data_IF_794410749389
#
_entry.id   IF_794410749389
#
_cell.length_a   1.000
_cell.length_b   1.000
_cell.length_c   1.000
_cell.angle_alpha   90.00
_cell.angle_beta   90.00
_cell.angle_gamma   90.00
#
_symmetry.space_group_name_H-M   'P 1'
#
loop_
_entity.id
_entity.type
_entity.pdbx_description
1 polymer ?
#
# COMPACT_ATOMS: atom_id res chain seq x y z
N UNK A 1 -13.78 -17.10 24.12
CA UNK A 1 -12.75 -15.63 24.21
C UNK A 1 -11.23 -16.45 24.07
N UNK A 2 -10.49 -15.47 23.47
CA UNK A 2 -9.03 -15.88 23.47
C UNK A 2 -8.50 -14.69 24.08
N UNK A 3 -7.78 -14.57 25.42
CA UNK A 3 -7.08 -13.70 26.42
C UNK A 3 -6.01 -13.09 25.08
N UNK A 4 -6.15 -11.80 24.73
CA UNK A 4 -4.68 -11.26 24.16
C UNK A 4 -3.26 -11.55 25.10
N UNK A 5 -3.14 -10.85 26.31
CA UNK A 5 -1.83 -11.51 27.34
C UNK A 5 -1.64 -12.63 27.63
N UNK A 6 -2.27 -13.49 27.93
CA UNK A 6 -2.34 -15.21 28.34
C UNK A 6 -2.30 -15.98 27.37
N UNK A 7 -2.79 -15.93 26.42
CA UNK A 7 -3.68 -16.60 25.36
C UNK A 7 -4.27 -17.65 25.27
N UNK A 8 -4.67 -17.71 26.59
CA UNK A 8 -5.71 -18.79 27.05
C UNK A 8 -7.34 -18.85 26.35
N UNK A 9 -7.77 -19.75 26.19
CA UNK A 9 -9.26 -19.83 26.05
C UNK A 9 -9.94 -19.72 27.19
N UNK A 10 -10.81 -18.32 27.44
CA UNK A 10 -12.06 -18.08 28.69
C UNK A 10 -12.92 -18.23 27.29
N UNK A 11 -13.68 -18.97 28.70
CA UNK A 11 -15.34 -19.35 28.29
C UNK A 11 -16.36 -18.56 29.08
N UNK A 12 -17.34 -17.94 27.74
CA UNK A 12 -17.93 -17.07 28.36
C UNK A 12 -18.99 -16.74 29.78
N UNK A 13 -18.84 -18.35 30.22
CA UNK A 13 -19.74 -18.93 31.35
C UNK A 13 -19.24 -18.20 32.72
N UNK A 14 -17.95 -17.53 32.26
CA UNK A 14 -16.97 -17.13 33.43
C UNK A 14 -16.82 -15.19 33.27
N UNK A 15 -17.74 -14.93 33.32
CA UNK A 15 -17.46 -13.60 33.08
C UNK A 15 -16.70 -13.17 31.68
N UNK A 16 -16.42 -11.43 31.91
CA UNK A 16 -15.62 -10.50 30.61
C UNK A 16 -14.02 -10.40 31.43
N UNK A 17 -13.28 -11.01 32.68
CA UNK A 17 -12.45 -10.72 33.26
C UNK A 17 -11.71 -12.50 32.59
N UNK A 18 -10.34 -12.37 32.76
CA UNK A 18 -9.53 -13.46 32.56
C UNK A 18 -9.14 -13.95 33.38
N UNK A 19 -8.73 -14.89 34.07
CA UNK A 19 -7.95 -15.37 35.30
C UNK A 19 -6.27 -14.78 35.72
N UNK A 20 -5.89 -14.01 34.66
CA UNK A 20 -4.85 -12.89 34.26
C UNK A 20 -5.22 -11.96 34.47
N UNK A 21 -6.47 -11.22 34.92
CA UNK A 21 -6.64 -9.54 35.06
C UNK A 21 -6.87 -9.26 33.81
N UNK A 22 -7.04 -9.53 32.85
CA UNK A 22 -7.29 -8.92 31.18
C UNK A 22 -9.11 -9.02 31.35
N UNK A 23 -9.19 -7.99 31.14
CA UNK A 23 -10.95 -7.49 31.03
C UNK A 23 -10.97 -7.00 29.81
N UNK A 24 -11.66 -7.94 28.74
CA UNK A 24 -12.31 -8.15 27.69
C UNK A 24 -13.53 -7.19 27.67
N UNK A 25 -13.08 -6.00 26.58
CA UNK A 25 -13.90 -5.08 25.75
C UNK A 25 -14.93 -5.24 24.88
N UNK A 26 -14.34 -6.48 23.80
CA UNK A 26 -15.10 -6.54 22.49
C UNK A 26 -15.98 -8.21 22.59
N UNK A 27 -17.44 -8.28 22.41
CA UNK A 27 -17.48 -9.29 22.75
C UNK A 27 -18.01 -9.70 21.55
N UNK A 28 -17.17 -10.97 21.19
CA UNK A 28 -17.45 -11.91 19.72
C UNK A 28 -18.61 -11.98 19.02
N UNK A 29 -19.62 -12.14 19.77
CA UNK A 29 -21.32 -12.60 19.71
C UNK A 29 -21.71 -11.24 19.01
N UNK A 30 -21.80 -10.26 19.63
CA UNK A 30 -22.33 -9.32 19.34
C UNK A 30 -21.83 -8.64 18.19
N UNK A 31 -22.73 -7.91 17.10
CA UNK A 31 -22.14 -7.57 15.96
C UNK A 31 -21.22 -6.22 16.19
N UNK A 32 -20.45 -6.31 15.26
CA UNK A 32 -19.62 -6.92 14.59
C UNK A 32 -18.72 -8.36 14.39
N UNK A 33 -18.72 -8.61 15.67
CA UNK A 33 -18.33 -10.15 15.94
C UNK A 33 -16.75 -9.91 15.76
N UNK A 34 -16.54 -9.26 16.40
CA UNK A 34 -14.89 -8.94 16.76
C UNK A 34 -14.48 -8.72 18.16
N UNK A 35 -13.46 -9.85 18.00
CA UNK A 35 -12.71 -10.05 19.75
C UNK A 35 -11.89 -9.19 20.03
N UNK A 36 -11.35 -9.06 21.08
CA UNK A 36 -10.27 -8.19 21.58
C UNK A 36 -8.54 -9.27 21.16
N UNK A 37 -8.28 -10.23 20.81
CA UNK A 37 -7.59 -10.69 20.81
C UNK A 37 -7.49 -10.51 19.05
N UNK A 38 -8.61 -10.60 18.17
CA UNK A 38 -8.95 -10.15 16.65
C UNK A 38 -8.37 -8.92 16.55
N UNK A 39 -8.71 -8.16 17.32
CA UNK A 39 -8.48 -6.52 17.30
C UNK A 39 -7.03 -6.54 17.85
N UNK A 40 -6.54 -7.22 18.63
CA UNK A 40 -5.28 -7.28 19.15
C UNK A 40 -4.43 -7.69 17.74
N UNK A 41 -4.57 -8.81 17.02
CA UNK A 41 -3.97 -9.41 15.71
C UNK A 41 -4.07 -8.29 14.86
N UNK A 42 -5.06 -7.65 14.57
CA UNK A 42 -4.70 -6.52 13.66
C UNK A 42 -3.80 -5.91 13.80
N UNK A 43 -3.94 -4.76 14.60
CA UNK A 43 -3.15 -3.66 15.46
C UNK A 43 -1.47 -5.06 15.12
N UNK A 44 -1.25 -5.60 15.50
CA UNK A 44 0.10 -6.29 15.74
C UNK A 44 0.23 -6.26 13.89
N UNK A 45 -0.88 -6.23 13.27
CA UNK A 45 -0.55 -6.28 11.64
C UNK A 45 -0.19 -5.42 10.87
N UNK A 46 -1.08 -4.00 11.03
CA UNK A 46 -1.21 -3.08 11.29
C UNK A 46 0.26 -2.04 11.20
N UNK A 47 0.71 -2.61 12.51
CA UNK A 47 2.24 -1.75 13.20
C UNK A 47 3.53 -2.77 12.63
N UNK A 48 2.93 -3.63 11.42
CA UNK A 48 4.45 -4.30 11.07
C UNK A 48 4.75 -5.04 12.51
N UNK A 49 4.61 -5.49 13.64
CA UNK A 49 5.03 -6.05 14.84
C UNK A 49 5.49 -4.89 15.83
N UNK A 50 4.55 -3.30 15.80
CA UNK A 50 4.99 -2.37 16.69
C UNK A 50 6.46 -1.76 16.35
N UNK A 51 6.94 -1.90 15.12
CA UNK A 51 7.57 -1.31 14.14
C UNK A 51 7.24 0.10 13.34
N UNK A 52 6.01 -0.10 12.90
CA UNK A 52 5.39 0.71 11.73
C UNK A 52 4.55 1.40 12.57
N UNK A 53 4.25 2.94 11.91
CA UNK A 53 3.31 3.92 11.90
C UNK A 53 2.09 3.26 11.17
N UNK A 54 0.83 3.76 11.85
CA UNK A 54 -0.13 3.18 10.90
C UNK A 54 -1.36 4.23 11.32
N UNK A 55 -2.57 4.44 10.18
CA UNK A 55 -3.75 4.93 9.99
C UNK A 55 -4.76 4.49 10.64
N UNK A 56 -5.94 5.20 11.51
CA UNK A 56 -6.97 4.03 11.15
C UNK A 56 -8.01 3.32 10.17
N UNK A 57 -7.74 4.16 8.86
CA UNK A 57 -7.59 2.93 8.05
C UNK A 57 -7.24 1.75 7.93
N UNK A 58 -6.10 1.99 8.13
CA UNK A 58 -4.83 0.66 8.00
C UNK A 58 -5.07 -0.60 9.01
N UNK A 59 -5.55 -0.26 10.20
CA UNK A 59 -6.05 -0.27 11.42
C UNK A 59 -7.35 -1.45 11.01
N UNK A 60 -8.18 -0.53 10.48
CA UNK A 60 -9.53 -1.34 9.77
C UNK A 60 -9.44 -2.25 8.65
N UNK A 61 -8.27 -2.05 7.51
CA UNK A 61 -8.19 -2.91 6.60
C UNK A 61 -7.60 -4.24 7.36
N UNK A 62 -6.29 -3.87 7.95
CA UNK A 62 -6.10 -5.56 8.68
C UNK A 62 -7.30 -6.43 9.57
N UNK A 63 -7.82 -5.50 10.25
CA UNK A 63 -9.09 -6.40 10.95
C UNK A 63 -9.98 -7.31 9.58
N UNK A 64 -10.23 -6.11 8.49
CA UNK A 64 -11.22 -7.08 6.99
C UNK A 64 -10.31 -8.12 6.63
N UNK A 65 -9.04 -7.58 6.62
CA UNK A 65 -7.91 -8.88 6.03
C UNK A 65 -7.96 -10.46 7.08
N UNK A 66 -7.76 -10.26 8.32
CA UNK A 66 -7.85 -11.50 9.26
C UNK A 66 -9.54 -11.80 9.39
N UNK A 67 -10.31 -11.09 9.27
CA UNK A 67 -11.46 -12.05 8.88
C UNK A 67 -12.04 -12.72 7.59
N UNK A 68 -11.55 -12.24 6.98
CA UNK A 68 -11.44 -12.42 5.45
C UNK A 68 -10.24 -13.93 5.31
N UNK A 69 -9.59 -13.91 5.98
CA UNK A 69 -8.49 -14.71 6.45
C UNK A 69 -9.25 -16.17 6.80
N UNK A 70 -9.71 -15.89 7.86
CA UNK A 70 -10.47 -16.33 8.96
C UNK A 70 -11.54 -17.53 8.21
N UNK A 71 -12.47 -17.09 7.32
CA UNK A 71 -13.57 -17.26 6.54
C UNK A 71 -13.02 -17.82 5.66
N UNK A 72 -12.10 -17.93 5.32
CA UNK A 72 -11.42 -18.60 3.94
C UNK A 72 -11.13 -20.03 4.37
N UNK A 73 -10.45 -19.81 5.51
CA UNK A 73 -10.12 -21.27 6.23
C UNK A 73 -11.19 -22.02 6.76
N UNK A 74 -11.98 -21.51 7.32
CA UNK A 74 -13.19 -22.47 7.84
C UNK A 74 -14.05 -22.38 6.61
N UNK A 75 -13.91 -22.40 5.28
CA UNK A 75 -14.82 -22.63 4.33
C UNK A 75 -14.25 -23.68 3.32
N UNK A 76 -12.88 -23.74 3.43
CA UNK A 76 -11.99 -24.31 2.97
C UNK A 76 -11.80 -26.38 3.65
N UNK A 77 -11.70 -25.58 4.86
CA UNK A 77 -11.79 -26.70 6.01
C UNK A 77 -13.38 -27.83 5.77
N UNK A 78 -14.18 -26.70 6.00
CA UNK A 78 -15.48 -27.07 5.59
C UNK A 78 -16.04 -28.14 4.47
N UNK A 79 -15.72 -27.66 2.88
CA UNK A 79 -15.19 -27.98 2.33
C UNK A 79 -15.05 -29.55 1.84
N UNK A 80 -13.31 -29.65 2.60
CA UNK A 80 -12.52 -30.50 2.51
C UNK A 80 -13.26 -31.34 3.33
N UNK A 81 -13.89 -31.19 4.34
CA UNK A 81 -14.56 -32.17 5.56
C UNK A 81 -15.87 -33.15 4.71
N UNK A 82 -16.52 -32.34 3.82
CA UNK A 82 -17.18 -32.48 3.06
C UNK A 82 -17.49 -33.68 1.96
N UNK A 83 -16.40 -33.01 1.62
CA UNK A 83 -15.89 -33.52 0.06
C UNK A 83 -15.51 -35.69 0.51
N UNK A 84 -14.54 -35.61 1.81
CA UNK A 84 -14.06 -36.55 2.67
C UNK A 84 -15.41 -37.61 2.82
N UNK A 85 -16.18 -36.65 3.56
CA UNK A 85 -17.48 -37.38 3.52
C UNK A 85 -18.23 -37.94 2.41
N UNK A 86 -18.56 -37.34 1.82
CA UNK A 86 -19.33 -37.49 0.42
C UNK A 86 -18.13 -38.82 -0.41
N UNK A 87 -16.99 -38.68 -0.44
CA UNK A 87 -15.97 -40.33 -1.18
C UNK A 87 -16.56 -41.30 -0.46
N UNK A 88 -16.20 -41.08 1.25
CA UNK A 88 -17.09 -42.61 2.01
C UNK A 88 -18.03 -43.38 2.01
N UNK A 89 -18.79 -42.24 1.67
CA UNK A 89 -20.25 -42.82 1.14
C UNK A 89 -20.59 -42.95 -0.27
N UNK A 90 -20.17 -42.60 -0.95
CA UNK A 90 -20.24 -43.49 -2.82
C UNK A 90 -19.48 -44.79 -2.16
N UNK A 91 -18.22 -44.98 -1.76
CA UNK A 91 -17.41 -45.85 -1.56
C UNK A 91 -18.29 -47.17 -1.28
N UNK A 92 -19.29 -46.82 0.16
CA UNK A 92 -20.24 -47.59 0.88
C UNK A 92 -21.67 -47.98 -0.19
N UNK A 93 -22.00 -46.98 -0.92
CA UNK A 93 -23.16 -47.26 -2.25
C UNK A 93 -22.51 -48.30 -3.23
N UNK A 94 -21.28 -48.37 -3.81
CA UNK A 94 -20.49 -48.99 -4.76
C UNK A 94 -20.33 -50.80 -4.08
N UNK A 95 -20.08 -50.63 -2.66
CA UNK A 95 -20.03 -52.41 -2.46
C UNK A 95 -21.28 -52.43 -2.03
N UNK A 96 -22.44 -52.05 -1.68
CA UNK A 96 -23.97 -52.77 -1.44
C UNK A 96 -24.83 -52.19 -2.81
N UNK A 97 -25.47 -53.28 -3.98
CA UNK A 97 -25.67 -53.17 -4.87
C UNK A 97 -27.18 -52.84 -4.59
N UNK A 98 -27.67 -53.39 -3.58
CA UNK A 98 -29.36 -52.83 -3.18
C UNK A 98 -29.13 -50.81 -2.60
N UNK A 99 -28.38 -50.41 -2.69
CA UNK A 99 -28.04 -48.86 -2.30
C UNK A 99 -28.06 -48.08 -3.60
N UNK A 100 -27.39 -48.89 -4.95
CA UNK A 100 -27.66 -48.03 -5.79
C UNK A 100 -28.67 -47.68 -6.59
N UNK A 101 -29.76 -47.76 -6.39
CA UNK A 101 -31.28 -47.10 -6.89
C UNK A 101 -31.33 -45.84 -5.49
N UNK A 102 -30.57 -45.66 -4.73
CA UNK A 102 -31.02 -44.39 -4.29
C UNK A 102 -29.91 -43.12 -4.40
N UNK A 103 -28.60 -44.17 -5.53
CA UNK A 103 -27.44 -42.87 -5.98
C UNK A 103 -27.84 -41.66 -6.41
N UNK A 104 -29.47 -40.94 -6.98
CA UNK A 104 -29.44 -39.99 -7.64
C UNK A 104 -30.23 -39.10 -6.15
N UNK A 105 -30.87 -39.94 -5.08
CA UNK A 105 -31.37 -39.30 -4.41
C UNK A 105 -30.37 -38.99 -3.72
N UNK A 106 -29.18 -39.52 -2.74
CA UNK A 106 -27.79 -39.15 -1.97
C UNK A 106 -27.34 -37.68 -2.68
N UNK A 107 -27.02 -37.87 -4.11
CA UNK A 107 -26.44 -36.74 -5.37
C UNK A 107 -27.02 -35.43 -5.06
N UNK A 108 -28.39 -35.71 -4.87
CA UNK A 108 -29.74 -34.60 -4.66
C UNK A 108 -29.04 -33.75 -3.43
N UNK A 109 -29.19 -34.99 -2.15
CA UNK A 109 -29.04 -34.05 -0.89
C UNK A 109 -28.02 -33.66 -0.28
N UNK A 110 -26.42 -34.09 -1.17
CA UNK A 110 -25.10 -33.11 -1.26
C UNK A 110 -25.20 -31.98 -2.02
N UNK A 111 -26.12 -31.96 -2.47
CA UNK A 111 -26.32 -30.44 -3.74
C UNK A 111 -26.68 -29.69 -3.08
N UNK A 112 -27.80 -29.75 -2.36
CA UNK A 112 -28.80 -29.14 -1.55
C UNK A 112 -27.68 -29.15 0.08
N UNK A 113 -27.10 -29.99 0.61
CA UNK A 113 -25.96 -29.32 1.84
C UNK A 113 -25.19 -28.62 1.15
N UNK A 114 -24.43 -29.10 0.24
CA UNK A 114 -23.38 -28.24 -0.31
C UNK A 114 -23.86 -26.61 -1.11
N UNK A 115 -24.84 -26.29 -0.87
CA UNK A 115 -25.89 -24.38 -1.42
C UNK A 115 -26.52 -24.01 -0.40
N UNK A 116 -26.86 -24.96 1.07
CA UNK A 116 -26.92 -24.11 2.05
C UNK A 116 -25.86 -23.91 2.71
N UNK A 117 -24.79 -24.70 2.73
CA UNK A 117 -23.54 -24.39 3.86
C UNK A 117 -23.17 -23.37 2.74
N UNK A 118 -22.83 -23.35 1.25
CA UNK A 118 -22.60 -21.79 0.56
C UNK A 118 -23.03 -20.68 1.16
N UNK A 119 -24.60 -20.64 1.24
CA UNK A 119 -25.27 -19.44 1.37
C UNK A 119 -25.16 -19.21 2.97
N UNK A 120 -24.95 -20.03 4.01
CA UNK A 120 -24.83 -19.98 5.27
C UNK A 120 -23.18 -19.52 5.48
N UNK A 121 -22.25 -19.69 4.81
CA UNK A 121 -20.98 -19.05 4.29
C UNK A 121 -20.77 -17.87 3.94
N UNK A 122 -22.10 -17.61 2.80
CA UNK A 122 -21.61 -16.23 2.17
C UNK A 122 -22.59 -15.16 3.52
N UNK A 123 -23.77 -15.37 4.03
CA UNK A 123 -23.90 -14.41 5.04
C UNK A 123 -23.48 -14.49 6.18
N UNK A 124 -22.40 -15.04 6.47
CA UNK A 124 -21.76 -15.34 7.61
C UNK A 124 -20.26 -14.23 7.70
N UNK A 125 -20.16 -14.21 6.21
CA UNK A 125 -18.98 -12.71 5.61
C UNK A 125 -19.35 -11.02 6.04
N UNK A 126 -20.11 -10.75 6.87
CA UNK A 126 -20.52 -9.41 7.01
C UNK A 126 -19.47 -8.96 7.84
N UNK A 127 -18.09 -8.40 6.81
CA UNK A 127 -16.90 -7.31 7.22
C UNK A 127 -17.58 -6.59 8.29
N UNK A 128 -17.18 -6.11 9.13
CA UNK A 128 -17.47 -4.50 9.71
C UNK A 128 -17.62 -3.78 9.02
N UNK A 129 -18.53 -2.98 8.96
CA UNK A 129 -18.68 -1.72 8.29
C UNK A 129 -17.47 -0.58 8.82
N UNK A 130 -16.88 0.09 8.50
CA UNK A 130 -16.24 1.33 8.85
C UNK A 130 -17.73 2.02 9.66
N UNK A 131 -18.05 2.42 9.84
CA UNK A 131 -19.20 2.99 11.34
C UNK A 131 -18.82 2.43 12.41
N UNK A 132 -18.91 0.45 12.45
CA UNK A 132 -19.17 -0.09 13.34
C UNK A 132 -17.52 -0.21 13.56
N UNK A 133 -16.61 -0.08 13.17
CA UNK A 133 -15.13 -0.43 13.25
C UNK A 133 -15.07 0.87 13.80
N UNK A 134 -15.12 2.38 13.64
CA UNK A 134 -14.82 3.41 14.46
C UNK A 134 -15.76 3.43 16.03
N UNK A 135 -16.88 2.59 15.81
CA UNK A 135 -17.36 2.09 17.55
C UNK A 135 -16.77 1.59 18.25
N UNK A 136 -15.88 0.17 17.77
CA UNK A 136 -15.12 -0.60 18.31
C UNK A 136 -14.03 0.12 18.37
N UNK A 137 -13.04 0.89 17.67
CA UNK A 137 -12.10 1.51 18.07
C UNK A 137 -12.25 2.95 19.52
N UNK A 138 -13.28 3.93 19.54
CA UNK A 138 -13.86 4.30 19.88
C UNK A 138 -13.87 3.65 21.77
N UNK A 139 -14.66 2.49 21.57
CA UNK A 139 -14.81 1.70 22.64
C UNK A 139 -13.36 1.13 23.13
N UNK A 140 -12.47 1.17 22.51
CA UNK A 140 -10.99 0.69 22.42
C UNK A 140 -10.71 2.14 23.37
N UNK A 141 -10.36 2.96 23.01
CA UNK A 141 -9.71 4.91 23.34
C UNK A 141 -10.75 4.83 24.51
N UNK A 142 -11.66 4.59 24.95
CA UNK A 142 -12.39 4.76 26.29
C UNK A 142 -11.92 4.17 27.69
N UNK A 143 -11.41 2.86 26.99
CA UNK A 143 -10.63 2.31 28.59
C UNK A 143 -8.86 2.31 28.60
N UNK A 144 -8.30 3.60 27.72
CA UNK A 144 -7.59 4.04 28.12
C UNK A 144 -6.13 2.61 27.79
N UNK A 145 -6.57 1.85 26.50
CA UNK A 145 -5.65 1.04 26.39
C UNK A 145 -4.65 1.54 24.95
N UNK A 146 -3.35 1.41 24.91
CA UNK A 146 -2.62 2.04 23.74
C UNK A 146 -3.01 1.37 22.69
N UNK A 147 -2.23 2.46 21.67
CA UNK A 147 -2.61 2.42 20.75
C UNK A 147 -1.11 2.40 20.00
N UNK A 148 0.10 1.71 19.95
CA UNK A 148 1.24 2.27 19.81
C UNK A 148 1.16 2.24 18.15
N UNK A 149 2.02 3.57 17.67
CA UNK A 149 2.23 3.47 16.49
C UNK A 149 0.87 4.07 15.55
N UNK A 150 -0.15 4.06 16.36
CA UNK A 150 -1.39 4.57 15.47
C UNK A 150 -1.09 6.27 15.48
N UNK A 151 -1.53 6.57 13.99
CA UNK A 151 -1.11 8.00 13.75
C UNK A 151 -2.64 8.95 14.48
N UNK A 152 -3.06 9.72 15.10
CA UNK A 152 -4.36 10.51 15.11
C UNK A 152 -4.42 12.21 15.15
N UNK A 153 -2.95 12.10 15.06
CA UNK A 153 -2.94 13.62 14.84
C UNK A 153 -1.86 14.11 14.14
N UNK A 154 -1.52 15.45 13.40
CA UNK A 154 -0.60 15.71 12.62
C UNK A 154 1.02 15.76 13.69
N UNK A 155 1.50 14.88 13.71
CA UNK A 155 2.22 14.30 14.35
C UNK A 155 3.95 15.22 13.31
N UNK A 156 3.92 15.86 12.55
CA UNK A 156 5.28 16.84 11.73
C UNK A 156 4.59 17.99 11.92
N UNK A 157 3.54 18.47 12.81
CA UNK A 157 3.35 20.15 13.20
C UNK A 157 4.54 21.06 13.93
N UNK A 158 5.43 20.12 14.14
CA UNK A 158 6.24 20.91 15.39
C UNK A 158 8.01 20.57 14.20
N UNK A 159 8.12 21.56 14.21
CA UNK A 159 9.43 21.37 13.10
C UNK A 159 10.50 20.83 14.06
N UNK A 160 11.40 19.93 13.38
CA UNK A 160 12.15 18.96 14.27
C UNK A 160 13.43 19.93 14.86
N UNK A 161 14.03 20.11 16.11
CA UNK A 161 15.29 20.81 16.58
C UNK A 161 16.17 20.76 15.49
N UNK A 162 16.87 22.65 15.26
CA UNK A 162 17.71 22.59 14.32
C UNK A 162 18.57 21.76 14.38
N UNK A 163 19.11 21.08 13.10
CA UNK A 163 20.18 19.87 13.65
C UNK A 163 21.24 20.87 12.95
N UNK A 164 22.50 20.17 13.51
CA UNK A 164 23.86 21.18 13.76
C UNK A 164 24.50 21.08 12.35
N UNK A 165 24.24 19.94 11.50
CA UNK A 165 24.37 20.32 10.17
C UNK A 165 23.57 20.65 9.37
N UNK A 166 24.08 22.11 8.39
CA UNK A 166 23.36 22.64 7.74
C UNK A 166 22.77 22.32 5.77
N UNK A 167 24.19 21.30 5.82
CA UNK A 167 24.46 20.16 4.75
C UNK A 167 22.78 18.92 4.58
N UNK A 168 22.35 19.04 5.74
CA UNK A 168 21.27 17.78 5.52
C UNK A 168 20.35 17.72 4.88
N UNK A 169 19.76 19.25 4.59
CA UNK A 169 19.10 19.77 3.31
C UNK A 169 20.23 20.07 2.10
N UNK A 170 21.07 19.92 2.08
CA UNK A 170 21.69 20.33 0.78
C UNK A 170 21.35 19.45 -0.47
N UNK A 171 21.36 18.28 0.00
CA UNK A 171 21.28 16.91 -0.94
C UNK A 171 19.73 17.13 -1.68
N UNK A 172 20.38 17.35 -2.91
CA UNK A 172 19.06 18.22 -3.71
C UNK A 172 18.24 17.08 -4.03
N UNK A 173 16.92 17.48 -3.51
CA UNK A 173 15.61 16.98 -3.67
C UNK A 173 15.26 16.70 -5.41
N UNK A 174 15.54 15.44 -5.39
CA UNK A 174 15.13 15.14 -6.84
C UNK A 174 13.38 14.70 -7.35
N UNK A 175 12.37 14.72 -6.12
CA UNK A 175 11.78 14.05 -6.15
C UNK A 175 10.82 14.84 -4.90
N UNK A 176 9.45 15.20 -5.46
CA UNK A 176 8.27 15.65 -4.49
C UNK A 176 6.80 14.87 -4.43
N UNK A 177 6.59 14.44 -3.22
CA UNK A 177 5.44 13.52 -3.39
C UNK A 177 4.22 14.26 -2.86
N UNK A 178 3.18 14.71 -3.35
CA UNK A 178 2.16 15.64 -2.96
C UNK A 178 1.37 14.87 -2.72
N UNK A 179 0.34 14.19 -1.27
CA UNK A 179 -0.35 13.64 -0.62
C UNK A 179 -1.78 14.75 -0.40
N UNK A 180 -2.45 14.04 -0.60
CA UNK A 180 -4.22 14.90 -0.28
C UNK A 180 -4.38 14.65 1.09
N UNK A 181 -3.78 14.16 2.08
CA UNK A 181 -4.18 14.16 3.13
C UNK A 181 -2.95 14.41 4.37
N UNK A 182 -2.79 14.89 5.10
CA UNK A 182 -1.46 15.03 6.23
C UNK A 182 -1.53 13.50 6.75
N UNK A 183 -2.64 12.93 7.32
CA UNK A 183 -2.40 11.27 8.01
C UNK A 183 -1.44 10.84 7.29
N UNK A 184 -1.51 10.96 5.71
CA UNK A 184 -0.66 10.09 4.72
C UNK A 184 0.64 10.73 4.39
N UNK A 185 1.00 12.04 4.76
CA UNK A 185 2.40 12.72 4.80
C UNK A 185 2.93 12.10 6.04
N UNK A 186 2.19 11.95 7.31
CA UNK A 186 2.34 11.50 8.17
C UNK A 186 3.04 10.10 8.46
N UNK A 187 2.01 9.37 7.89
CA UNK A 187 2.08 8.02 7.28
C UNK A 187 3.66 7.78 7.06
N UNK A 188 3.98 8.16 5.75
CA UNK A 188 4.52 8.02 4.47
C UNK A 188 6.57 8.08 5.51
N UNK A 189 6.33 9.62 6.14
CA UNK A 189 7.74 10.40 6.60
C UNK A 189 8.19 9.44 7.93
N UNK A 190 6.80 8.78 9.24
CA UNK A 190 7.34 8.47 10.10
C UNK A 190 7.78 7.40 9.50
N UNK A 191 7.43 6.90 8.80
CA UNK A 191 8.07 5.19 8.18
C UNK A 191 9.06 5.31 7.25
N UNK A 192 10.09 6.63 7.29
CA UNK A 192 11.00 6.23 6.36
C UNK A 192 10.89 6.65 4.80
N UNK A 193 10.25 6.37 4.39
CA UNK A 193 9.65 6.49 2.76
C UNK A 193 10.51 7.82 2.50
N UNK A 194 10.48 8.52 2.40
CA UNK A 194 11.31 9.47 2.21
C UNK A 194 12.05 9.80 2.24
N UNK A 195 13.54 9.24 3.34
CA UNK A 195 14.60 8.85 3.49
C UNK A 195 14.84 7.90 2.38
N UNK A 196 13.96 6.61 1.87
CA UNK A 196 14.68 5.56 1.52
C UNK A 196 14.37 5.98 -0.39
N UNK A 197 13.37 7.02 -0.48
CA UNK A 197 13.14 7.56 -1.98
C UNK A 197 13.68 9.00 -2.08
N UNK A 198 14.59 9.39 -1.21
CA UNK A 198 15.08 10.93 -1.41
C UNK A 198 14.38 11.62 -2.03
N UNK A 199 12.80 11.82 -1.26
CA UNK A 199 11.52 12.44 -1.76
C UNK A 199 11.26 13.30 -0.37
N UNK A 200 10.51 14.81 -1.04
CA UNK A 200 9.92 15.30 0.12
C UNK A 200 8.48 15.21 -0.34
N UNK A 201 7.77 15.25 1.51
CA UNK A 201 6.33 14.45 1.21
C UNK A 201 6.19 15.69 1.73
N UNK A 202 4.90 16.33 0.92
CA UNK A 202 3.71 17.58 1.53
C UNK A 202 2.53 17.65 0.84
N UNK A 203 1.56 18.24 1.91
CA UNK A 203 0.43 18.51 0.83
C UNK A 203 0.51 19.74 0.01
N UNK A 204 -0.23 20.26 -1.01
CA UNK A 204 -0.61 21.15 -1.24
C UNK A 204 -0.80 22.14 -0.78
N UNK A 205 -1.35 22.65 -0.09
CA UNK A 205 -1.82 22.66 1.15
C UNK A 205 -0.25 23.48 2.57
N UNK A 206 0.74 22.77 1.84
CA UNK A 206 2.33 23.25 2.49
C UNK A 206 1.97 22.83 3.93
N UNK A 207 1.91 21.47 3.88
CA UNK A 207 1.93 20.81 5.27
C UNK A 207 3.09 19.65 4.76
N UNK A 208 4.30 19.18 5.60
CA UNK A 208 4.59 20.27 7.23
C UNK A 208 5.01 21.78 6.94
N UNK A 209 4.52 22.60 7.81
CA UNK A 209 4.59 24.34 7.26
C UNK A 209 6.16 24.09 6.97
N UNK A 210 6.87 23.57 8.17
CA UNK A 210 8.21 23.84 7.97
C UNK A 210 9.52 23.42 6.78
N UNK A 211 8.08 22.76 5.62
CA UNK A 211 9.53 22.52 4.69
C UNK A 211 8.63 22.71 3.38
N UNK A 212 7.34 24.14 3.20
CA UNK A 212 7.00 25.13 2.28
C UNK A 212 8.25 25.62 1.30
N UNK A 213 9.31 25.99 2.20
CA UNK A 213 10.47 26.60 1.34
C UNK A 213 11.20 25.63 0.43
N UNK A 214 11.66 24.38 0.90
CA UNK A 214 12.16 23.62 0.67
C UNK A 214 11.48 22.78 -0.51
N UNK A 215 10.12 23.03 -0.67
CA UNK A 215 9.25 22.16 -1.81
C UNK A 215 9.63 23.23 -2.98
N UNK A 216 9.35 24.70 -2.54
CA UNK A 216 9.06 25.43 -3.69
C UNK A 216 10.70 25.69 -4.37
N UNK A 217 11.51 26.10 -3.75
CA UNK A 217 12.84 25.67 -3.34
C UNK A 217 13.03 24.20 -5.00
N UNK A 218 12.87 23.46 -4.32
CA UNK A 218 12.87 21.85 -5.50
C UNK A 218 11.69 22.12 -6.35
N UNK A 219 10.86 22.77 -6.47
CA UNK A 219 9.87 22.54 -8.01
C UNK A 219 10.15 23.67 -8.80
N UNK A 220 11.26 24.41 -8.35
CA UNK A 220 11.79 25.96 -9.21
C UNK A 220 13.10 25.30 -9.90
N UNK A 221 13.70 24.36 -9.17
CA UNK A 221 15.15 24.16 -9.26
C UNK A 221 15.30 23.62 -10.77
N UNK A 222 16.68 23.81 -11.13
CA UNK A 222 17.47 23.16 -12.28
C UNK A 222 18.79 22.03 -11.70
N UNK A 223 18.40 20.68 -12.37
CA UNK A 223 17.50 20.32 -13.12
C UNK A 223 16.08 19.95 -12.52
N UNK A 224 15.09 19.81 -13.62
CA UNK A 224 13.34 19.94 -13.05
C UNK A 224 13.18 18.60 -11.97
N UNK A 225 12.41 18.97 -10.98
CA UNK A 225 12.13 17.72 -9.78
C UNK A 225 11.08 17.11 -10.59
N UNK A 226 10.86 15.90 -10.01
CA UNK A 226 10.02 14.89 -10.62
C UNK A 226 8.92 15.47 -9.69
N UNK A 227 7.26 15.73 -9.88
CA UNK A 227 6.07 16.02 -8.80
C UNK A 227 5.38 14.68 -9.04
N UNK A 228 5.15 13.89 -7.96
CA UNK A 228 4.23 12.75 -7.90
C UNK A 228 2.84 13.27 -6.90
N UNK A 229 1.54 12.85 -7.51
CA UNK A 229 0.63 12.76 -6.96
C UNK A 229 0.09 11.85 -6.20
N UNK A 230 -0.40 11.45 -4.99
CA UNK A 230 -0.83 10.77 -4.91
C UNK A 230 -2.32 11.09 -3.30
N UNK A 231 -3.37 10.71 -3.65
CA UNK A 231 -4.87 10.52 -3.82
C UNK A 231 -5.89 9.77 -4.08
N UNK A 232 -6.90 9.69 -2.79
CA UNK A 232 -8.05 9.16 -2.70
C UNK A 232 -8.63 8.75 -4.01
N UNK A 233 -8.26 9.54 -5.11
CA UNK A 233 -8.72 9.21 -6.47
C UNK A 233 -9.86 10.24 -7.19
N UNK A 234 -10.04 11.06 -6.45
CA UNK A 234 -10.80 12.07 -6.39
C UNK A 234 -10.20 13.39 -7.28
N UNK A 235 -10.97 13.47 -8.65
CA UNK A 235 -10.28 14.29 -9.74
C UNK A 235 -9.80 16.03 -9.29
N UNK A 236 -10.50 16.50 -8.08
CA UNK A 236 -10.61 17.87 -7.90
C UNK A 236 -9.07 17.71 -7.33
N UNK A 237 -8.51 16.93 -6.44
CA UNK A 237 -7.22 16.72 -6.14
C UNK A 237 -6.00 17.27 -7.24
N UNK A 238 -5.97 16.40 -7.77
CA UNK A 238 -5.04 16.79 -9.09
C UNK A 238 -5.13 18.11 -9.66
N UNK A 239 -6.51 18.70 -9.52
CA UNK A 239 -6.59 20.31 -10.56
C UNK A 239 -6.26 20.84 -9.79
N UNK A 240 -6.40 21.03 -7.97
CA UNK A 240 -6.50 21.96 -6.96
C UNK A 240 -4.38 21.60 -7.01
N UNK A 241 -3.94 20.59 -6.55
CA UNK A 241 -2.65 20.30 -6.77
C UNK A 241 -1.76 21.35 -7.61
N UNK A 242 -2.46 20.94 -9.16
CA UNK A 242 -1.44 21.87 -9.62
C UNK A 242 -1.75 23.39 -9.64
N UNK A 243 -2.64 23.83 -9.88
CA UNK A 243 -3.47 25.39 -9.34
C UNK A 243 -2.44 25.64 -8.27
N UNK A 244 -1.64 25.02 -6.92
CA UNK A 244 -1.14 25.68 -6.35
C UNK A 244 0.46 25.81 -6.56
N UNK A 245 1.11 25.17 -7.93
CA UNK A 245 2.39 25.20 -8.32
C UNK A 245 2.29 26.56 -8.29
N UNK A 246 4.23 26.71 -8.28
CA UNK A 246 4.42 28.06 -8.58
C UNK A 246 4.43 28.24 -10.27
N UNK A 247 3.97 29.46 -10.53
CA UNK A 247 3.88 29.97 -12.18
C UNK A 247 5.35 29.43 -12.92
N UNK A 248 6.47 29.11 -12.27
CA UNK A 248 7.92 28.68 -12.88
C UNK A 248 7.89 26.87 -12.80
N UNK A 249 7.32 26.72 -12.09
CA UNK A 249 7.08 25.39 -11.61
C UNK A 249 7.28 24.45 -13.27
N UNK A 250 8.74 23.95 -13.46
CA UNK A 250 9.34 22.92 -14.67
C UNK A 250 8.91 21.38 -13.95
N UNK A 251 8.10 21.32 -13.00
CA UNK A 251 7.97 20.02 -12.73
C UNK A 251 7.38 19.16 -13.65
N UNK A 252 7.86 17.52 -13.58
CA UNK A 252 6.92 16.86 -14.59
C UNK A 252 6.18 15.87 -13.69
N UNK A 253 4.88 15.79 -13.57
CA UNK A 253 4.18 15.78 -12.65
C UNK A 253 3.72 14.21 -12.77
N UNK A 254 3.52 13.14 -12.67
CA UNK A 254 2.76 12.14 -12.39
C UNK A 254 1.73 11.85 -11.18
N UNK A 255 0.16 11.35 -12.22
CA UNK A 255 -0.32 11.38 -10.93
C UNK A 255 -0.70 9.52 -10.60
N UNK A 256 -0.63 9.44 -8.99
CA UNK A 256 0.01 8.10 -8.41
C UNK A 256 -1.44 7.69 -7.81
N UNK A 257 -2.82 8.71 -7.80
CA UNK A 257 -4.07 8.25 -7.58
C UNK A 257 -4.41 7.08 -7.51
N UNK A 258 -5.54 6.64 -6.75
CA UNK A 258 -6.03 5.50 -6.58
C UNK A 258 -7.34 5.55 -7.33
N UNK A 259 -7.41 5.30 -8.37
CA UNK A 259 -8.61 5.60 -9.41
C UNK A 259 -10.08 4.81 -9.33
N UNK A 260 -11.13 5.01 -9.15
CA UNK A 260 -11.85 3.86 -8.90
C UNK A 260 -11.70 2.69 -10.32
N UNK A 261 -11.01 2.69 -11.15
CA UNK A 261 -11.05 1.83 -12.25
C UNK A 261 -10.29 1.03 -11.60
N UNK A 262 -9.19 1.16 -10.99
CA UNK A 262 -8.32 0.09 -10.04
C UNK A 262 -9.23 -0.81 -9.59
N UNK A 263 -10.07 -0.71 -8.80
CA UNK A 263 -10.79 -2.00 -8.24
C UNK A 263 -11.13 -2.99 -9.10
N UNK A 264 -11.24 -2.77 -10.42
CA UNK A 264 -11.35 -3.74 -11.56
C UNK A 264 -10.03 -4.74 -11.44
N UNK A 265 -9.00 -4.21 -11.04
CA UNK A 265 -7.63 -4.98 -10.76
C UNK A 265 -7.69 -6.15 -9.61
N UNK A 266 -7.97 -5.10 -8.25
CA UNK A 266 -7.89 -5.12 -7.11
C UNK A 266 -9.55 -5.82 -6.15
N UNK A 267 -10.20 -6.64 -7.17
CA UNK A 267 -12.01 -6.71 -6.46
C UNK A 267 -11.99 -6.54 -4.46
N UNK A 268 -10.55 -7.60 -4.01
CA UNK A 268 -10.78 -7.11 -2.80
C UNK A 268 -10.47 -5.40 -1.91
N UNK A 269 -10.38 -4.85 -2.97
CA UNK A 269 -10.09 -3.29 -2.16
C UNK A 269 -11.92 -2.79 -2.39
N UNK A 270 -12.29 -3.39 -3.37
CA UNK A 270 -14.12 -3.06 -3.60
C UNK A 270 -14.62 -3.14 -2.68
N UNK A 271 -13.70 -4.47 -1.68
CA UNK A 271 -14.71 -5.09 0.06
C UNK A 271 -14.56 -4.15 1.11
N UNK A 272 -13.74 -3.52 0.63
CA UNK A 272 -12.96 -2.49 1.83
C UNK A 272 -13.68 -1.28 1.74
N UNK A 273 -13.33 -0.35 0.77
CA UNK A 273 -14.16 0.36 0.37
C UNK A 273 -15.91 0.56 0.51
N UNK A 274 -16.22 1.41 1.31
CA UNK A 274 -17.69 1.61 1.25
C UNK A 274 -18.07 2.46 -0.26
N UNK A 275 -19.28 1.57 -0.54
CA UNK A 275 -20.40 2.15 -1.57
C UNK A 275 -20.25 3.22 -1.91
N UNK A 276 -19.80 3.92 -2.84
CA UNK A 276 -19.64 4.73 -3.33
C UNK A 276 -18.43 6.19 -2.68
N UNK A 277 -17.73 5.60 -1.71
CA UNK A 277 -16.77 6.32 -1.15
C UNK A 277 -15.32 6.21 -2.22
N UNK A 278 -14.60 7.06 -2.16
CA UNK A 278 -13.75 7.38 -3.03
C UNK A 278 -12.43 6.37 -2.30
N UNK A 279 -11.67 5.59 -2.81
CA UNK A 279 -10.73 4.53 -2.76
C UNK A 279 -9.30 5.00 -1.35
N UNK A 280 -9.63 4.94 -0.75
CA UNK A 280 -8.13 5.56 -0.07
C UNK A 280 -6.35 4.49 -0.04
N UNK A 281 -5.68 5.33 -0.30
CA UNK A 281 -4.10 4.58 -0.50
C UNK A 281 -3.89 3.50 0.87
N UNK A 282 -4.38 4.46 1.88
CA UNK A 282 -4.03 3.72 3.65
C UNK A 282 -5.02 2.75 3.90
N UNK A 283 -5.94 2.10 2.63
CA UNK A 283 -6.61 1.05 2.98
C UNK A 283 -5.27 -0.62 2.43
N UNK A 284 -4.26 0.47 1.62
CA UNK A 284 -2.98 -0.96 2.13
C UNK A 284 -2.35 -0.48 3.22
N UNK A 285 -1.99 -2.22 3.98
CA UNK A 285 -0.80 -1.91 4.65
C UNK A 285 0.15 -0.95 4.05
N UNK A 286 1.44 -0.48 5.20
CA UNK A 286 2.24 0.05 4.90
C UNK A 286 3.30 -0.59 3.97
N UNK A 287 3.44 -1.64 4.02
CA UNK A 287 4.85 -2.43 3.58
C UNK A 287 4.11 -2.85 1.95
N UNK A 288 3.08 -2.75 1.84
CA UNK A 288 2.43 -3.29 0.30
C UNK A 288 2.31 -1.27 -0.42
N UNK A 289 1.67 -0.11 0.48
CA UNK A 289 1.88 0.91 -0.19
C UNK A 289 2.94 1.57 -0.25
N UNK A 290 4.36 1.43 0.35
CA UNK A 290 5.55 1.34 -0.15
C UNK A 290 6.07 0.76 -1.17
N UNK A 291 5.68 -0.49 -1.05
CA UNK A 291 6.67 -1.02 -2.51
C UNK A 291 5.82 -0.54 -3.55
N UNK A 292 4.40 -0.47 -3.77
CA UNK A 292 3.77 0.00 -5.12
C UNK A 292 4.17 1.48 -5.51
N UNK A 293 4.17 2.29 -4.57
CA UNK A 293 4.23 3.60 -4.23
C UNK A 293 6.13 4.13 -5.18
N UNK A 294 6.80 2.85 -4.41
CA UNK A 294 8.33 2.49 -5.20
C UNK A 294 8.64 2.45 -6.70
N UNK A 295 8.02 1.17 -6.85
CA UNK A 295 7.85 0.65 -7.99
C UNK A 295 6.84 1.67 -9.12
N UNK A 296 6.20 2.23 -8.88
CA UNK A 296 5.81 3.10 -9.94
C UNK A 296 6.35 4.53 -10.18
N UNK A 297 6.94 5.00 -8.94
CA UNK A 297 8.11 6.10 -9.14
C UNK A 297 9.25 6.12 -9.73
N UNK A 298 9.56 4.08 -9.51
CA UNK A 298 11.21 3.99 -10.30
C UNK A 298 10.75 3.83 -12.11
N UNK A 299 9.19 3.02 -12.06
CA UNK A 299 9.37 2.37 -13.38
C UNK A 299 9.03 3.71 -14.14
N UNK A 300 8.35 5.26 -13.76
CA UNK A 300 8.17 6.40 -14.73
C UNK A 300 10.03 7.40 -14.82
N UNK A 301 10.35 7.33 -13.58
CA UNK A 301 11.90 7.66 -13.63
C UNK A 301 12.82 7.16 -15.05
N UNK A 302 12.63 5.21 -15.49
CA UNK A 302 12.61 4.45 -16.04
C UNK A 302 12.45 4.88 -17.35
N UNK A 303 11.15 4.93 -17.49
CA UNK A 303 10.67 5.59 -18.94
C UNK A 303 11.01 6.92 -19.41
N UNK A 304 11.29 7.89 -18.34
CA UNK A 304 12.09 9.32 -18.85
C UNK A 304 13.09 9.45 -19.25
N UNK A 305 13.91 8.70 -18.27
CA UNK A 305 15.53 8.10 -18.83
C UNK A 305 15.15 7.56 -20.06
N UNK A 306 14.96 6.97 -20.32
CA UNK A 306 14.53 6.26 -21.81
C UNK A 306 14.05 7.50 -22.81
N UNK A 307 13.11 8.14 -22.62
CA UNK A 307 12.49 9.29 -23.61
C UNK A 307 13.61 10.30 -24.15
N UNK A 308 14.01 10.61 -22.80
CA UNK A 308 15.77 11.35 -22.91
C UNK A 308 16.65 11.26 -23.61
N UNK A 309 16.73 9.69 -23.99
CA UNK A 309 17.93 8.86 -24.30
C UNK A 309 17.39 8.87 -25.63
N UNK A 310 16.12 8.63 -26.59
CA UNK A 310 15.61 8.15 -27.29
C UNK A 310 15.58 9.89 -28.40
N UNK A 311 15.40 11.06 -27.56
CA UNK A 311 15.26 12.23 -27.94
C UNK A 311 16.83 12.49 -28.25
N UNK A 312 17.47 12.02 -27.25
CA UNK A 312 19.28 12.46 -28.04
C UNK A 312 19.34 11.21 -28.83
N UNK A 313 19.19 10.16 -29.07
CA UNK A 313 19.83 9.75 -30.32
C UNK A 313 18.74 10.24 -31.93
N UNK A 314 17.90 10.82 -32.07
CA UNK A 314 16.63 10.98 -32.67
C UNK A 314 17.26 12.53 -33.19
N UNK A 315 18.07 13.28 -32.39
CA UNK A 315 18.54 14.39 -32.22
C UNK A 315 20.03 14.17 -33.10
N UNK A 316 20.85 13.11 -32.85
CA UNK A 316 21.97 12.71 -33.29
C UNK A 316 22.41 12.25 -34.66
N UNK A 317 20.97 11.85 -34.99
CA UNK A 317 20.50 10.99 -36.15
C UNK A 317 20.14 12.07 -37.10
N UNK A 318 19.02 13.08 -36.90
CA UNK A 318 18.70 14.07 -37.66
C UNK A 318 19.68 15.33 -37.60
N UNK A 319 20.62 15.75 -36.51
CA UNK A 319 21.61 16.61 -36.88
C UNK A 319 23.08 16.14 -37.47
N UNK A 320 23.10 15.06 -36.72
CA UNK A 320 24.80 14.15 -37.01
C UNK A 320 24.88 13.67 -38.45
N UNK A 321 23.60 13.94 -39.46
CA UNK A 321 23.39 13.38 -40.95
C UNK A 321 23.73 15.06 -41.72
N UNK A 322 23.67 16.28 -40.75
CA UNK A 322 24.09 17.66 -41.47
C UNK A 322 25.34 17.52 -40.96
N UNK A 323 26.13 17.29 -39.48
CA UNK A 323 27.47 17.97 -39.37
C UNK A 323 28.49 17.06 -39.82
N UNK A 324 28.34 15.80 -40.74
CA UNK A 324 29.13 15.18 -41.39
C UNK A 324 29.30 16.05 -42.95
N UNK A 325 28.42 16.09 -43.64
CA UNK A 325 28.42 17.27 -44.89
C UNK A 325 29.21 18.87 -44.84
N UNK A 326 29.46 18.98 -43.76
CA UNK A 326 29.66 20.79 -43.21
C UNK A 326 31.72 20.35 -42.74
N UNK A 327 31.97 19.45 -42.81
CA UNK A 327 33.29 19.47 -42.32
C UNK A 327 34.65 18.28 -43.65
N UNK A 328 34.01 18.57 -45.23
CA UNK A 328 34.37 17.79 -46.09
C UNK A 328 34.98 18.68 -47.21
N UNK A 329 34.84 20.03 -46.93
CA UNK A 329 35.34 20.94 -48.03
C UNK A 329 35.88 22.08 -47.18
N UNK A 330 37.02 21.65 -46.47
CA UNK A 330 38.30 22.52 -46.11
C UNK A 330 39.72 22.16 -45.97
N UNK A 331 40.37 21.61 -47.30
CA UNK A 331 42.18 21.42 -47.05
C UNK A 331 42.74 22.94 -46.08
N UNK A 332 43.03 21.97 -44.95
CA UNK A 332 44.48 22.40 -44.86
C UNK A 332 45.13 21.55 -44.62
N UNK A 333 46.15 21.56 -45.64
CA UNK A 333 47.60 20.65 -45.94
C UNK A 333 48.68 21.18 -44.65
N UNK A 334 48.81 20.36 -43.69
CA UNK A 334 49.96 19.96 -43.09
C UNK A 334 50.42 18.84 -42.71
N UNK A 335 51.60 19.01 -43.48
CA UNK A 335 52.81 18.07 -43.56
C UNK A 335 53.40 17.16 -42.25
N UNK A 336 53.72 15.96 -42.52
CA UNK A 336 54.17 15.25 -41.39
C UNK A 336 55.48 14.27 -42.08
N UNK A 337 56.52 15.00 -42.22
CA UNK A 337 57.58 14.26 -42.81
C UNK A 337 58.42 14.03 -41.56
N UNK A 338 58.52 12.75 -41.86
CA UNK A 338 59.93 11.92 -40.61
C UNK A 338 59.88 12.31 -39.71
N UNK A 339 59.88 11.20 -38.66
CA UNK A 339 61.17 10.89 -37.55
C UNK A 339 60.41 9.95 -36.20
N UNK A 340 60.74 9.22 -36.27
CA UNK A 340 61.90 8.05 -36.50
C UNK A 340 61.63 7.04 -35.08
N UNK A 341 62.14 5.63 -35.79
CA UNK A 341 62.58 4.45 -34.75
C UNK A 341 62.97 5.44 -33.53
N UNK A 342 62.51 4.50 -32.46
CA UNK A 342 63.30 4.25 -31.22
C UNK A 342 62.56 3.13 -30.50
N UNK A 343 63.03 1.78 -30.56
CA UNK A 343 62.80 0.45 -29.61
C UNK A 343 63.09 0.81 -28.59
N UNK A 344 62.87 0.29 -27.40
CA UNK A 344 63.00 0.47 -26.03
C UNK A 344 62.30 -0.62 -25.37
N UNK A 345 62.91 -1.77 -25.39
CA UNK A 345 62.88 -3.41 -24.24
C UNK A 345 63.25 -3.01 -23.21
N UNK A 346 62.63 -3.32 -22.16
CA UNK A 346 63.02 -3.61 -20.72
C UNK A 346 62.36 -3.11 -19.67
N UNK A 347 61.61 -3.20 -18.65
CA UNK A 347 61.98 -4.91 -17.72
C UNK A 347 60.54 -5.18 -17.24
#
# INVERSE_FOLDING_TARGET
MKCPDCLTNHGRKFGMTCRCGYTFLLEPHVRPRVSDNLFHSAMRLASGRNTLHYTETQLYSALCQLKDKKGRKTRRDGYLTYGIIFVLALIVIALDRSLFQHLPLFFLFFLVLSLLTGIICLSSRSLPSYPDFCKILSKWRQHDRPLPGLITTRALSKAPPPWQEEDIHAYGVQKVLFCDREELVDLLVLNGFHTSNGCLIVTPAGYPEHLQSETRRALTSEPPCHLFLLHDGIPSFAEKALSQLPADCSAKVLDLGLAAKSTRRAPWLGRLSQKGAPLRPDLLLYPRLSSLLTCAMNEWLTLQALENQQQRQSYRETNGTNLVLILEEERWTLDWSHGGDDEGDGE
#
